data_IF_448960688514
#
_entry.id   IF_448960688514
#
_cell.length_a   1.000
_cell.length_b   1.000
_cell.length_c   1.000
_cell.angle_alpha   90.00
_cell.angle_beta   90.00
_cell.angle_gamma   90.00
#
_symmetry.space_group_name_H-M   'P 1'
#
loop_
_entity.id
_entity.type
_entity.pdbx_description
1 polymer ?
#
# COMPACT_ATOMS: atom_id res chain seq x y z
N UNK A 1 25.25 17.27 -29.18
CA UNK A 1 26.16 16.37 -28.99
C UNK A 1 25.90 15.23 -30.18
N UNK A 2 27.00 14.85 -30.74
CA UNK A 2 27.02 13.41 -31.76
C UNK A 2 27.51 12.17 -30.95
N UNK A 3 26.17 11.52 -30.78
CA UNK A 3 26.37 10.39 -30.29
C UNK A 3 26.96 9.55 -30.72
N UNK A 4 28.35 8.95 -30.62
CA UNK A 4 28.57 8.12 -31.33
C UNK A 4 28.64 6.94 -31.34
N UNK A 5 27.67 6.56 -30.48
CA UNK A 5 27.13 5.29 -30.07
C UNK A 5 25.61 4.80 -30.46
N UNK A 6 25.06 3.95 -30.82
CA UNK A 6 23.27 4.00 -30.81
C UNK A 6 22.95 3.69 -29.34
N UNK A 7 21.53 4.54 -29.11
CA UNK A 7 20.97 5.35 -27.88
C UNK A 7 20.36 4.14 -27.16
N UNK A 8 20.30 3.26 -26.28
CA UNK A 8 20.48 2.48 -25.87
C UNK A 8 18.86 2.75 -24.40
N UNK A 9 17.99 2.53 -24.23
CA UNK A 9 17.02 3.09 -23.54
C UNK A 9 17.36 2.62 -22.43
N UNK A 10 17.12 2.53 -20.66
CA UNK A 10 17.02 1.44 -19.75
C UNK A 10 15.40 0.79 -20.07
N UNK A 11 15.56 -0.18 -19.43
CA UNK A 11 14.90 -1.12 -18.82
C UNK A 11 13.29 -0.55 -17.94
N UNK A 12 12.09 -0.22 -19.06
CA UNK A 12 11.31 -0.10 -18.12
C UNK A 12 10.44 -1.07 -17.56
N UNK A 13 10.12 -0.74 -16.21
CA UNK A 13 9.43 -1.81 -15.02
C UNK A 13 8.74 -1.07 -13.93
N UNK A 14 7.42 -1.97 -13.63
CA UNK A 14 6.09 -1.60 -13.20
C UNK A 14 6.18 -1.85 -11.34
N UNK A 15 6.32 -2.05 -10.60
CA UNK A 15 6.10 -2.16 -9.39
C UNK A 15 4.96 -2.15 -8.71
N UNK A 16 4.04 -2.94 -7.63
CA UNK A 16 3.02 -1.84 -6.64
C UNK A 16 3.25 -2.66 -5.30
N UNK A 17 3.48 -1.27 -4.43
CA UNK A 17 2.93 -1.50 -3.17
C UNK A 17 1.89 -1.78 -2.39
N UNK A 18 1.39 -2.67 -2.43
CA UNK A 18 -0.03 -3.39 -1.97
C UNK A 18 -0.30 -3.63 -0.33
N UNK A 19 -0.73 -2.54 0.28
CA UNK A 19 -1.20 -2.64 1.76
C UNK A 19 -2.44 -2.30 1.82
N UNK A 20 -2.63 -3.55 3.26
CA UNK A 20 -3.57 -3.88 4.22
C UNK A 20 -3.72 -4.00 5.59
N UNK A 21 -4.57 -3.77 6.37
CA UNK A 21 -4.24 -3.81 7.75
C UNK A 21 -5.01 -5.83 7.94
N UNK A 22 -3.76 -6.14 8.85
CA UNK A 22 -4.74 -7.28 9.87
C UNK A 22 -3.97 -7.31 11.19
N UNK A 23 -5.42 -6.50 12.16
CA UNK A 23 -4.98 -7.23 13.47
C UNK A 23 -4.94 -5.21 13.44
N UNK A 24 -3.25 -5.10 13.99
CA UNK A 24 -2.57 -3.96 14.33
C UNK A 24 -1.59 -4.05 13.50
N UNK A 25 -1.06 -4.54 12.84
CA UNK A 25 0.01 -4.49 11.60
C UNK A 25 -0.07 -4.13 10.11
N UNK A 26 0.20 -3.06 9.71
CA UNK A 26 0.30 -2.87 8.23
C UNK A 26 1.21 -3.98 7.45
N UNK A 27 0.21 -4.47 6.73
CA UNK A 27 1.19 -5.50 5.70
C UNK A 27 1.51 -5.30 4.33
N UNK A 28 2.28 -5.99 3.72
CA UNK A 28 2.48 -5.39 2.31
C UNK A 28 1.94 -6.66 1.31
N UNK A 29 1.61 -6.64 0.70
CA UNK A 29 1.88 -7.82 -0.74
C UNK A 29 2.92 -8.08 -1.33
N UNK A 30 3.66 -9.30 -0.92
CA UNK A 30 4.45 -9.95 -1.80
C UNK A 30 4.55 -11.01 -2.45
N UNK A 31 5.06 -11.29 -3.81
CA UNK A 31 5.78 -13.02 -4.80
C UNK A 31 7.04 -13.39 -4.60
N UNK A 32 6.74 -14.55 -4.20
CA UNK A 32 8.35 -15.54 -4.35
C UNK A 32 8.46 -15.22 -5.95
N UNK A 33 9.66 -14.89 -6.07
CA UNK A 33 10.26 -14.58 -7.22
C UNK A 33 10.87 -16.65 -8.01
N UNK A 34 10.10 -16.63 -8.92
CA UNK A 34 10.41 -18.08 -9.87
C UNK A 34 11.73 -17.88 -10.67
N UNK A 35 12.61 -16.89 -11.03
CA UNK A 35 13.32 -17.14 -11.81
C UNK A 35 14.61 -15.94 -11.39
N UNK A 36 15.92 -16.76 -11.65
CA UNK A 36 16.77 -15.14 -11.32
C UNK A 36 16.76 -13.84 -12.23
N UNK A 37 17.53 -12.94 -11.68
CA UNK A 37 18.85 -13.07 -10.26
C UNK A 37 17.25 -13.04 -9.31
N UNK A 38 17.78 -14.02 -7.74
CA UNK A 38 17.24 -13.47 -6.56
C UNK A 38 15.82 -15.14 -6.55
N UNK A 39 16.12 -15.99 -7.18
CA UNK A 39 15.52 -16.71 -7.44
C UNK A 39 15.12 -17.46 -6.17
N UNK A 40 13.69 -17.73 -5.72
CA UNK A 40 13.27 -18.10 -4.44
C UNK A 40 13.60 -16.86 -3.31
N UNK A 41 13.42 -15.69 -3.24
CA UNK A 41 13.36 -14.40 -2.61
C UNK A 41 12.32 -13.76 -3.12
N UNK A 42 11.58 -13.26 -1.88
CA UNK A 42 10.63 -12.23 -2.09
C UNK A 42 10.42 -11.24 -2.93
N UNK A 43 9.53 -10.42 -3.35
CA UNK A 43 9.38 -9.12 -4.08
C UNK A 43 8.17 -8.56 -4.20
N UNK A 44 8.19 -7.41 -4.05
CA UNK A 44 6.65 -6.94 -4.72
C UNK A 44 6.46 -6.89 -6.06
N UNK A 45 4.78 -7.77 -6.42
CA UNK A 45 4.64 -7.81 -7.36
C UNK A 45 4.90 -7.02 -8.52
N UNK A 46 5.55 -6.89 -9.58
CA UNK A 46 5.75 -6.18 -10.58
C UNK A 46 6.54 -6.86 -11.93
N UNK A 47 7.40 -6.26 -12.36
CA UNK A 47 7.72 -6.67 -14.11
C UNK A 47 7.70 -5.71 -15.43
N UNK A 48 8.07 -6.17 -16.09
CA UNK A 48 8.78 -5.06 -17.32
C UNK A 48 7.31 -4.47 -17.84
N UNK A 49 7.32 -3.16 -18.19
CA UNK A 49 6.21 -2.38 -18.76
C UNK A 49 6.79 -2.96 -20.18
N UNK A 50 5.26 -3.75 -20.82
CA UNK A 50 5.44 -4.02 -22.44
C UNK A 50 5.14 -2.83 -23.38
N UNK A 51 5.65 -2.69 -24.42
CA UNK A 51 5.42 -1.63 -25.97
C UNK A 51 4.04 -1.89 -25.93
N UNK A 52 3.69 -0.27 -25.81
CA UNK A 52 2.14 -0.21 -26.18
C UNK A 52 1.23 -0.08 -25.05
N UNK A 53 2.06 -0.94 -24.20
CA UNK A 53 1.20 -0.38 -22.60
C UNK A 53 1.35 0.32 -21.98
N UNK A 54 0.37 1.57 -21.44
CA UNK A 54 0.82 2.54 -20.19
C UNK A 54 1.30 2.09 -18.68
N UNK A 55 1.93 2.23 -18.14
CA UNK A 55 2.49 1.80 -16.87
C UNK A 55 1.37 1.35 -15.78
N UNK A 56 0.58 2.13 -15.80
CA UNK A 56 -1.01 1.30 -14.83
C UNK A 56 -1.70 0.04 -15.38
N UNK A 57 -1.59 0.45 -16.92
CA UNK A 57 -2.18 -1.15 -17.49
C UNK A 57 -1.51 -1.82 -17.42
N UNK A 58 -0.01 -2.09 -17.63
CA UNK A 58 1.12 -2.82 -17.22
C UNK A 58 0.76 -3.46 -15.79
N UNK A 59 1.04 -2.34 -15.04
CA UNK A 59 0.65 -3.31 -13.38
C UNK A 59 -0.25 -3.95 -12.79
N UNK A 60 -1.39 -3.22 -13.39
CA UNK A 60 -2.75 -3.88 -13.23
C UNK A 60 -2.86 -5.83 -14.01
N UNK A 61 -2.25 -6.21 -15.21
CA UNK A 61 -2.16 -7.17 -15.84
C UNK A 61 -1.05 -7.95 -15.36
N UNK A 62 -0.05 -7.53 -14.46
CA UNK A 62 0.88 -8.14 -14.17
C UNK A 62 0.47 -8.40 -12.33
N UNK A 63 -0.38 -7.28 -11.56
CA UNK A 63 -0.73 -7.86 -10.26
C UNK A 63 -1.71 -9.24 -10.35
N UNK A 64 -2.48 -9.05 -11.08
CA UNK A 64 -3.41 -10.06 -11.31
C UNK A 64 -3.09 -11.45 -11.90
N UNK A 65 -2.19 -11.27 -12.86
CA UNK A 65 -1.74 -12.60 -13.32
C UNK A 65 -0.93 -13.05 -12.00
N UNK A 66 0.18 -12.59 -11.17
CA UNK A 66 0.99 -12.95 -10.47
C UNK A 66 0.30 -13.34 -9.07
N UNK A 67 -0.85 -13.17 -8.76
CA UNK A 67 -1.26 -12.82 -7.62
C UNK A 67 -3.00 -13.02 -7.40
N UNK A 68 -3.60 -13.12 -8.47
CA UNK A 68 -5.17 -13.30 -8.42
C UNK A 68 -5.89 -11.96 -7.75
N UNK A 69 -4.85 -10.52 -7.40
CA UNK A 69 -5.80 -9.29 -7.52
C UNK A 69 -6.26 -8.21 -8.37
N UNK A 70 -7.13 -8.23 -8.52
CA UNK A 70 -7.35 -6.86 -9.54
C UNK A 70 -7.69 -5.61 -8.52
N UNK A 71 -6.53 -4.61 -9.46
CA UNK A 71 -6.50 -3.29 -8.39
C UNK A 71 -7.58 -2.75 -8.82
N UNK A 72 -8.76 -2.69 -9.98
CA UNK A 72 -9.91 -1.63 -10.05
C UNK A 72 -11.26 -2.22 -9.01
N UNK A 73 -10.66 -3.66 -8.04
CA UNK A 73 -11.88 -4.32 -7.71
C UNK A 73 -11.46 -4.21 -6.04
N UNK A 74 -10.23 -4.37 -5.83
CA UNK A 74 -9.40 -5.17 -4.80
C UNK A 74 -8.90 -3.71 -3.97
N UNK A 75 -8.69 -3.01 -4.71
CA UNK A 75 -7.88 -1.64 -4.03
C UNK A 75 -9.61 -0.54 -3.67
N UNK A 76 -9.33 0.05 -2.33
CA UNK A 76 -9.66 1.18 -2.46
C UNK A 76 -9.38 2.52 -2.82
N UNK A 77 -7.67 2.46 -3.04
CA UNK A 77 -7.52 3.31 -3.98
C UNK A 77 -5.91 3.47 -4.14
N UNK A 78 -5.55 3.60 -5.43
CA UNK A 78 -4.05 3.71 -5.93
C UNK A 78 -3.25 4.86 -6.60
N UNK A 79 -2.24 5.03 -6.32
CA UNK A 79 -1.69 5.97 -7.11
C UNK A 79 -0.39 5.70 -7.07
N UNK A 80 0.36 6.68 -8.06
CA UNK A 80 1.78 6.85 -9.01
C UNK A 80 2.67 7.07 -7.19
N UNK A 81 3.49 6.29 -6.73
CA UNK A 81 4.36 6.79 -5.81
C UNK A 81 5.31 7.14 -5.81
N UNK A 82 6.63 6.98 -6.78
CA UNK A 82 7.67 7.41 -7.23
C UNK A 82 8.25 6.28 -8.68
N UNK A 83 9.30 7.11 -8.92
CA UNK A 83 9.89 6.41 -10.31
C UNK A 83 11.37 6.20 -9.35
N UNK A 84 11.73 4.60 -9.42
CA UNK A 84 13.27 4.46 -9.03
C UNK A 84 13.64 4.68 -9.83
N UNK A 85 15.11 4.73 -10.49
CA UNK A 85 15.90 4.88 -11.17
C UNK A 85 17.35 5.04 -10.88
N UNK A 86 17.76 3.91 -9.96
CA UNK A 86 19.16 4.04 -9.32
C UNK A 86 19.85 2.97 -10.34
N UNK A 87 20.82 3.45 -10.89
CA UNK A 87 21.88 2.41 -12.33
C UNK A 87 21.60 1.12 -11.66
N UNK A 88 22.15 0.96 -10.19
CA UNK A 88 22.64 -0.55 -9.51
C UNK A 88 21.56 -1.40 -9.13
N UNK A 89 20.37 -1.16 -9.38
CA UNK A 89 19.18 -1.88 -8.43
C UNK A 89 19.17 -2.93 -9.32
N UNK A 90 19.36 -3.43 -10.43
CA UNK A 90 18.69 -4.17 -11.21
C UNK A 90 20.78 -4.92 -11.17
N UNK A 91 20.93 -6.30 -11.19
CA UNK A 91 21.87 -6.83 -11.16
C UNK A 91 22.10 -7.39 -12.95
N UNK A 92 20.67 -7.26 -14.19
CA UNK A 92 20.72 -7.37 -15.53
C UNK A 92 21.25 -6.57 -16.47
N UNK A 93 20.90 -4.97 -15.24
CA UNK A 93 21.51 -3.67 -15.99
C UNK A 93 20.56 -2.83 -15.54
N UNK A 94 20.32 -1.35 -16.85
CA UNK A 94 19.94 -0.08 -16.02
C UNK A 94 18.24 -0.34 -16.16
N UNK A 95 17.82 -0.49 -15.25
CA UNK A 95 16.12 -0.50 -15.11
C UNK A 95 15.82 0.65 -13.86
N UNK A 96 14.58 1.17 -14.92
CA UNK A 96 13.80 2.34 -13.87
C UNK A 96 12.68 2.01 -13.79
N UNK A 97 12.05 2.08 -12.12
CA UNK A 97 10.67 1.23 -12.34
C UNK A 97 9.66 2.38 -12.10
N UNK A 98 8.57 2.27 -12.45
CA UNK A 98 7.47 3.02 -12.12
C UNK A 98 6.59 2.54 -10.87
N UNK A 99 6.75 3.07 -9.86
CA UNK A 99 5.77 2.23 -8.76
C UNK A 99 4.89 2.91 -8.47
N UNK A 100 3.87 2.23 -7.37
CA UNK A 100 2.38 2.66 -7.56
C UNK A 100 2.04 2.15 -5.93
N UNK A 101 1.56 2.64 -5.38
CA UNK A 101 1.03 2.93 -3.89
C UNK A 101 -0.42 1.78 -3.79
N UNK A 102 -1.21 1.31 -3.22
CA UNK A 102 -2.47 0.83 -2.93
C UNK A 102 -2.67 0.64 -1.53
N UNK A 103 -4.15 0.71 -1.37
CA UNK A 103 -4.45 0.51 -0.24
C UNK A 103 -6.20 -0.55 -0.28
N UNK A 104 -5.86 -1.37 0.48
CA UNK A 104 -6.83 -2.20 0.56
C UNK A 104 -7.66 -2.50 2.06
N UNK A 105 -9.14 -3.11 2.08
CA UNK A 105 -9.77 -2.85 3.16
C UNK A 105 -9.31 -4.48 3.23
N UNK A 106 -9.45 -5.29 2.57
CA UNK A 106 -9.09 -7.11 2.74
C UNK A 106 -9.16 -7.38 1.37
N UNK A 107 -7.91 -7.50 1.30
CA UNK A 107 -7.72 -8.88 -0.10
C UNK A 107 -7.58 -10.24 0.38
N UNK A 108 -8.59 -10.91 -0.82
CA UNK A 108 -8.28 -12.51 -0.76
C UNK A 108 -7.65 -13.09 -1.89
N UNK A 109 -6.09 -13.63 -1.56
CA UNK A 109 -5.41 -13.68 -2.50
C UNK A 109 -6.11 -15.02 -3.68
N UNK A 110 -5.96 -14.42 -4.19
CA UNK A 110 -6.51 -15.57 -5.86
C UNK A 110 -5.67 -16.68 -6.30
N UNK A 111 -6.13 -17.20 -7.37
CA UNK A 111 -5.00 -18.52 -7.64
C UNK A 111 -4.28 -17.84 -8.87
N UNK A 112 -3.10 -17.11 -8.26
CA UNK A 112 -2.61 -16.70 -9.24
C UNK A 112 -0.79 -17.26 -9.83
N UNK A 113 -0.14 -16.60 -10.76
CA UNK A 113 0.86 -17.70 -11.53
C UNK A 113 2.33 -17.78 -10.30
N UNK A 114 2.24 -16.70 -9.51
CA UNK A 114 3.45 -17.29 -8.33
C UNK A 114 2.54 -17.46 -6.81
N UNK A 115 3.10 -17.71 -6.23
CA UNK A 115 2.88 -17.74 -4.47
C UNK A 115 3.10 -16.33 -3.87
N UNK A 116 2.13 -15.84 -3.66
CA UNK A 116 1.69 -14.56 -3.04
C UNK A 116 1.15 -14.71 -1.52
N UNK A 117 1.64 -13.86 -0.56
CA UNK A 117 1.30 -13.47 0.79
C UNK A 117 1.52 -12.11 1.36
N UNK A 118 0.69 -11.60 2.14
CA UNK A 118 0.71 -10.73 3.11
C UNK A 118 2.19 -10.65 4.37
N UNK A 119 2.39 -9.66 4.42
CA UNK A 119 3.89 -10.04 5.16
C UNK A 119 3.77 -8.55 6.06
N UNK A 120 3.84 -8.37 7.44
CA UNK A 120 4.22 -7.42 8.15
C UNK A 120 5.32 -6.76 7.74
N UNK A 121 4.94 -5.16 7.32
CA UNK A 121 6.13 -4.57 7.27
C UNK A 121 7.23 -4.28 7.94
N UNK A 122 7.25 -4.78 9.54
CA UNK A 122 7.99 -4.50 10.31
C UNK A 122 8.59 -5.76 10.48
N UNK A 123 8.43 -6.85 9.95
CA UNK A 123 9.10 -8.00 9.81
C UNK A 123 8.87 -8.60 8.66
N UNK A 124 9.53 -7.76 7.18
CA UNK A 124 9.88 -8.46 6.11
C UNK A 124 10.77 -9.11 5.92
N UNK A 125 10.68 -10.86 5.03
CA UNK A 125 11.38 -11.73 4.87
C UNK A 125 13.08 -10.76 3.88
N UNK A 126 13.52 -11.62 3.35
CA UNK A 126 14.88 -11.42 2.97
C UNK A 126 13.85 -10.88 0.93
N UNK A 127 13.87 -9.64 0.58
CA UNK A 127 13.80 -9.28 -0.29
C UNK A 127 14.65 -9.17 -1.30
N UNK A 128 14.49 -9.15 -2.86
CA UNK A 128 15.04 -9.08 -3.69
C UNK A 128 14.86 -7.56 -4.68
N UNK A 129 16.13 -7.04 -4.68
CA UNK A 129 16.34 -5.87 -5.05
C UNK A 129 16.63 -4.98 -4.11
N UNK A 130 16.10 -3.62 -4.21
CA UNK A 130 16.21 -2.64 -3.67
C UNK A 130 14.18 -2.28 -3.03
N UNK A 131 13.75 -4.15 -3.08
CA UNK A 131 11.98 -3.55 -2.60
C UNK A 131 12.24 -3.15 -1.38
N UNK A 132 12.94 -3.64 0.00
CA UNK A 132 12.89 -3.12 0.89
C UNK A 132 12.85 -2.07 1.37
N UNK A 133 13.66 -0.94 0.58
CA UNK A 133 13.86 0.41 0.71
C UNK A 133 12.71 1.41 0.01
N UNK A 134 11.75 0.82 -1.13
CA UNK A 134 10.68 1.21 -1.74
C UNK A 134 9.56 0.73 -0.84
N UNK A 135 9.35 0.05 -0.16
CA UNK A 135 8.76 -0.20 1.14
C UNK A 135 8.27 0.69 2.08
N UNK A 136 9.82 0.88 2.19
CA UNK A 136 10.01 1.61 3.46
C UNK A 136 9.88 3.09 2.98
N UNK A 137 10.04 3.73 2.33
CA UNK A 137 9.42 4.69 1.22
C UNK A 137 8.03 5.35 1.45
N UNK A 138 7.23 3.69 0.41
CA UNK A 138 5.80 3.43 0.28
C UNK A 138 5.15 3.85 1.64
N UNK A 139 5.99 3.42 2.97
CA UNK A 139 5.21 3.47 4.57
C UNK A 139 5.30 5.08 4.87
N UNK A 140 6.30 5.70 4.60
CA UNK A 140 6.69 6.83 5.07
C UNK A 140 5.89 7.91 4.59
N UNK A 141 5.38 7.45 2.83
CA UNK A 141 4.44 8.37 2.27
C UNK A 141 3.19 8.14 2.37
N UNK A 142 2.49 6.85 2.44
CA UNK A 142 1.77 6.99 3.74
C UNK A 142 0.93 7.64 4.62
N UNK A 143 1.86 7.37 5.86
CA UNK A 143 2.15 8.18 6.83
C UNK A 143 2.20 9.95 7.05
N UNK A 144 2.72 10.32 6.12
CA UNK A 144 2.98 11.78 5.81
C UNK A 144 1.36 12.13 4.83
N UNK A 145 0.62 11.23 3.87
CA UNK A 145 -0.48 11.28 3.78
C UNK A 145 -1.60 11.42 4.41
N UNK A 146 -1.64 10.68 5.47
CA UNK A 146 -2.53 10.64 6.96
C UNK A 146 -2.52 11.55 7.62
N UNK A 147 -1.37 12.64 7.38
CA UNK A 147 -1.86 13.76 8.36
C UNK A 147 -2.41 14.43 7.51
N UNK A 148 -2.76 14.90 6.37
CA UNK A 148 -3.52 16.15 5.38
C UNK A 148 -4.58 14.99 4.49
N UNK A 149 -4.79 13.79 4.49
CA UNK A 149 -5.86 13.32 4.18
C UNK A 149 -6.60 12.09 4.70
N UNK A 150 -7.81 11.97 4.20
CA UNK A 150 -8.61 10.40 4.96
C UNK A 150 -8.23 9.50 4.22
N UNK A 151 -6.89 9.33 3.93
CA UNK A 151 -6.33 7.83 3.10
C UNK A 151 -6.25 6.55 3.89
N UNK A 152 -6.81 6.93 5.33
CA UNK A 152 -6.89 5.78 6.30
C UNK A 152 -7.86 4.90 6.30
N UNK A 153 -8.76 5.34 5.40
CA UNK A 153 -10.41 5.11 5.02
C UNK A 153 -10.10 3.75 4.20
N UNK A 154 -9.01 3.88 3.10
CA UNK A 154 -8.85 2.38 2.28
C UNK A 154 -8.55 1.32 3.26
N UNK A 155 -7.70 1.41 4.64
CA UNK A 155 -7.40 0.33 5.15
C UNK A 155 -7.95 -0.18 6.56
N UNK A 156 -9.73 0.69 6.04
CA UNK A 156 -10.70 0.14 7.07
C UNK A 156 -11.80 -0.08 6.50
N UNK A 157 -12.46 -1.30 7.35
CA UNK A 157 -14.16 -1.35 6.71
C UNK A 157 -14.67 -0.38 6.83
N UNK A 158 -15.77 -0.48 6.25
CA UNK A 158 -16.75 0.52 5.43
C UNK A 158 -17.35 1.44 7.35
N UNK A 159 -17.50 0.36 8.25
CA UNK A 159 -18.13 0.76 9.79
C UNK A 159 -17.03 0.33 10.59
N UNK A 160 -16.36 1.17 11.62
CA UNK A 160 -15.44 0.73 12.01
C UNK A 160 -15.07 1.26 13.89
N UNK A 161 -14.49 1.49 15.01
CA UNK A 161 -14.87 1.94 15.91
C UNK A 161 -13.60 2.69 15.96
N UNK A 162 -13.44 3.66 16.80
CA UNK A 162 -12.45 5.21 17.10
C UNK A 162 -11.15 3.98 17.65
N UNK A 163 -11.33 2.96 18.35
CA UNK A 163 -10.10 1.95 18.60
C UNK A 163 -9.17 1.35 17.05
N UNK A 164 -10.39 1.14 16.50
CA UNK A 164 -9.50 0.67 15.11
C UNK A 164 -9.55 1.83 14.29
N UNK A 165 -10.10 2.69 14.35
CA UNK A 165 -9.43 3.82 13.66
C UNK A 165 -8.12 4.24 14.08
N UNK A 166 -8.00 4.43 15.45
CA UNK A 166 -6.65 4.97 16.00
C UNK A 166 -5.22 3.39 15.71
N UNK A 167 -5.52 2.05 15.56
CA UNK A 167 -4.64 1.52 15.74
C UNK A 167 -4.31 1.37 13.83
N UNK A 168 -4.86 1.84 13.06
CA UNK A 168 -4.29 1.98 11.69
C UNK A 168 -3.60 2.86 11.59
N UNK A 169 -4.12 4.06 11.98
CA UNK A 169 -3.13 5.19 12.15
C UNK A 169 -1.87 4.77 12.86
N UNK A 170 -1.50 4.14 14.31
CA UNK A 170 -0.64 3.71 14.84
C UNK A 170 0.60 2.64 14.14
N UNK A 171 -0.44 1.65 13.31
CA UNK A 171 0.27 0.64 12.05
C UNK A 171 1.18 1.44 11.37
N UNK A 172 0.42 1.90 10.56
CA UNK A 172 0.95 3.04 9.61
C UNK A 172 2.25 4.11 9.79
N UNK A 173 1.44 4.46 11.14
CA UNK A 173 2.99 5.40 11.59
C UNK A 173 4.11 4.70 12.33
N UNK A 174 4.05 3.51 12.51
CA UNK A 174 5.21 2.86 13.11
C UNK A 174 5.25 3.36 15.50
N UNK A 175 4.44 3.57 15.27
CA UNK A 175 4.17 4.68 16.60
C UNK A 175 2.84 4.84 17.60
N UNK A 176 2.84 4.40 18.67
CA UNK A 176 1.70 4.61 19.18
C UNK A 176 1.13 6.34 19.68
N UNK A 177 0.21 6.04 19.36
CA UNK A 177 -0.72 7.36 19.58
C UNK A 177 -1.37 7.81 20.95
N UNK A 178 -1.44 9.03 21.93
CA UNK A 178 -2.02 9.51 22.68
C UNK A 178 -3.63 9.51 22.41
N UNK A 179 -4.56 8.19 23.57
CA UNK A 179 -6.11 7.79 23.08
C UNK A 179 -6.65 9.13 22.97
N UNK A 180 -6.70 9.87 24.26
CA UNK A 180 -7.32 10.90 24.74
C UNK A 180 -7.31 12.07 23.30
N UNK A 181 -5.94 12.57 23.22
CA UNK A 181 -5.70 13.43 22.38
C UNK A 181 -6.09 13.17 20.88
N UNK A 182 -5.91 11.64 20.51
CA UNK A 182 -6.34 11.46 19.13
C UNK A 182 -7.82 11.57 18.93
N UNK A 183 -8.35 10.89 19.61
CA UNK A 183 -9.97 10.93 19.57
C UNK A 183 -10.31 12.42 19.46
N UNK A 184 -9.94 13.28 20.13
CA UNK A 184 -10.32 14.77 20.69
C UNK A 184 -9.98 15.18 18.95
N UNK A 185 -8.98 15.42 18.56
CA UNK A 185 -8.40 16.02 17.38
C UNK A 185 -9.43 15.30 16.31
N UNK A 186 -9.21 13.79 16.35
CA UNK A 186 -10.07 13.23 15.04
C UNK A 186 -11.37 13.57 14.66
N UNK A 187 -12.42 13.53 15.91
CA UNK A 187 -13.46 14.18 16.66
C UNK A 187 -13.90 15.70 15.71
N UNK A 188 -12.96 16.53 15.88
CA UNK A 188 -12.68 17.78 15.51
C UNK A 188 -12.30 17.63 13.81
N UNK A 189 -12.06 17.35 13.01
CA UNK A 189 -11.88 17.21 11.88
C UNK A 189 -12.87 17.05 11.12
N UNK A 190 -14.18 16.34 11.74
CA UNK A 190 -15.87 16.42 10.98
C UNK A 190 -15.82 15.18 9.81
N UNK A 191 -14.58 14.61 9.59
CA UNK A 191 -14.79 13.26 8.80
C UNK A 191 -14.75 12.14 8.73
N UNK A 192 -15.73 11.49 9.57
CA UNK A 192 -16.40 10.71 10.29
C UNK A 192 -18.14 11.30 11.02
N UNK A 193 -19.01 10.50 11.09
CA UNK A 193 -20.18 10.41 11.67
C UNK A 193 -20.47 8.92 12.80
N UNK A 194 -20.90 9.63 13.46
CA UNK A 194 -21.76 8.03 14.67
C UNK A 194 -22.59 7.33 13.77
N UNK A 195 -22.50 5.96 13.73
CA UNK A 195 -23.51 5.16 13.06
C UNK A 195 -24.60 4.88 14.18
N UNK A 196 -25.78 4.20 13.91
CA UNK A 196 -26.97 3.42 14.88
C UNK A 196 -26.36 2.29 15.46
N UNK A 197 -25.31 1.78 14.89
CA UNK A 197 -24.54 -0.01 14.85
C UNK A 197 -23.73 0.42 16.53
N UNK A 198 -23.86 -0.70 16.71
CA UNK A 198 -22.48 -0.87 17.35
C UNK A 198 -21.84 -2.18 17.45
N UNK A 199 -20.71 -1.96 17.48
CA UNK A 199 -19.22 -3.11 18.15
C UNK A 199 -19.10 -4.06 18.89
N UNK A 200 -19.83 -5.47 19.58
CA UNK A 200 -19.34 -6.10 20.62
C UNK A 200 -18.09 -6.79 20.13
N UNK A 201 -17.02 -7.14 21.15
CA UNK A 201 -16.47 -8.50 21.14
C UNK A 201 -16.10 -8.48 23.16
N UNK A 202 -16.22 -9.32 23.15
CA UNK A 202 -16.58 -10.49 24.60
C UNK A 202 -17.34 -9.76 25.44
N UNK A 203 -17.33 -9.13 26.80
CA UNK A 203 -18.23 -8.63 27.83
C UNK A 203 -18.91 -7.54 27.88
N UNK A 204 -17.50 -6.98 27.35
CA UNK A 204 -17.18 -5.23 27.57
C UNK A 204 -18.61 -4.77 27.25
N UNK A 205 -18.57 -3.00 27.46
CA UNK A 205 -19.69 -1.94 26.98
C UNK A 205 -19.48 -2.45 25.31
N UNK A 206 -20.67 -2.53 24.36
CA UNK A 206 -20.51 -2.08 22.74
C UNK A 206 -20.07 -1.16 22.36
N UNK A 207 -18.58 -0.71 21.43
CA UNK A 207 -18.58 0.40 21.13
C UNK A 207 -19.31 0.90 19.63
N UNK A 208 -19.19 1.98 20.31
CA UNK A 208 -20.05 2.70 18.44
C UNK A 208 -19.01 2.48 17.01
N UNK A 209 -19.96 2.67 16.39
CA UNK A 209 -19.37 2.38 15.40
C UNK A 209 -19.51 4.03 14.45
N UNK A 210 -18.14 3.90 13.76
CA UNK A 210 -18.02 5.08 12.44
C UNK A 210 -18.04 4.64 11.54
N UNK A 211 -18.33 5.94 10.57
CA UNK A 211 -18.13 5.72 9.25
C UNK A 211 -17.49 6.89 8.54
N UNK A 212 -16.73 6.99 7.82
CA UNK A 212 -16.37 7.73 6.71
C UNK A 212 -17.71 8.48 5.83
N UNK A 213 -17.25 10.10 6.02
CA UNK A 213 -18.36 11.03 5.04
C UNK A 213 -18.26 10.94 3.83
N UNK A 214 -16.83 10.46 3.29
CA UNK A 214 -16.63 10.07 1.99
C UNK A 214 -16.57 8.96 1.23
N UNK A 215 -16.22 8.11 0.71
CA UNK A 215 -15.36 6.70 0.14
C UNK A 215 -14.52 7.57 -0.60
N UNK A 216 -14.09 8.69 -1.29
CA UNK A 216 -13.08 9.52 -2.11
C UNK A 216 -12.00 9.48 -1.05
N UNK A 217 -10.79 9.93 -2.23
CA UNK A 217 -9.19 10.56 -1.26
C UNK A 217 -9.52 12.10 -1.30
N UNK A 218 -10.00 12.52 0.27
CA UNK A 218 -10.03 14.15 0.60
C UNK A 218 -9.05 14.72 1.22
N UNK A 219 -8.72 15.58 0.99
CA UNK A 219 -7.56 16.59 1.27
C UNK A 219 -8.73 17.02 3.17
N UNK A 220 -7.79 17.21 4.02
CA UNK A 220 -8.42 17.44 5.81
C UNK A 220 -7.94 19.06 6.04
N UNK A 221 -9.16 19.41 6.04
CA UNK A 221 -9.42 21.12 6.37
C UNK A 221 -8.25 21.95 7.32
N UNK A 222 -7.65 20.50 8.36
CA UNK A 222 -6.54 21.03 9.06
C UNK A 222 -5.70 19.48 8.65
N UNK A 223 -4.53 20.05 9.39
CA UNK A 223 -3.49 18.54 9.70
C UNK A 223 -3.89 17.97 10.36
N UNK A 224 -3.82 16.58 10.85
CA UNK A 224 -3.63 15.53 11.59
C UNK A 224 -2.33 15.67 12.84
N UNK A 225 -1.46 16.18 12.47
CA UNK A 225 -0.23 16.47 12.98
C UNK A 225 -0.48 18.33 13.89
#
# INVERSE_FOLDING_TARGET
MKYSSPYVPPTLTVDAVIFQLHGDKLEVLLTQRESDPFKGEWALPGGYNAVGSTTIEALTEIVLRKTGVDLDNDLAYIEQLYTFDTVARDPRGHAVSVTYMGCSRAITLGTGSQHAEFFPVDRLPNLAYDHASIITYAQERLAAKLTYTNAVSGLLDKKFTLSQLQTAYEAVMGRLLDKRNFRKKFLTLNLIHETPDTWRDGAHRPAKLYAFNSSSLEVLSRSFD
#
